data_IF_489552313134
#
_entry.id   IF_489552313134
#
_cell.length_a   1.000
_cell.length_b   1.000
_cell.length_c   1.000
_cell.angle_alpha   90.00
_cell.angle_beta   90.00
_cell.angle_gamma   90.00
#
_symmetry.space_group_name_H-M   'P 1'
#
loop_
_entity.id
_entity.type
_entity.pdbx_description
1 polymer ?
#
# COMPACT_ATOMS: atom_id res chain seq x y z
N UNK A 1 15.66 9.33 -3.24
CA UNK A 1 14.70 8.30 -2.98
C UNK A 1 14.14 8.09 -4.65
N UNK A 2 13.83 6.58 -5.38
CA UNK A 2 13.41 6.23 -6.16
C UNK A 2 11.85 6.49 -6.16
N UNK A 3 12.02 5.75 -5.25
CA UNK A 3 10.01 5.11 -5.25
C UNK A 3 9.55 5.87 -3.55
N UNK A 4 9.38 7.59 -3.75
CA UNK A 4 8.96 7.88 -3.09
C UNK A 4 6.98 6.96 -2.62
N UNK A 5 7.04 7.70 -1.08
CA UNK A 5 5.46 7.05 -0.46
C UNK A 5 4.90 8.45 -0.95
N UNK A 6 3.78 8.36 -1.51
CA UNK A 6 2.38 8.88 -1.65
C UNK A 6 1.50 8.79 -1.09
N UNK A 7 0.64 9.48 -0.65
CA UNK A 7 -0.24 9.30 0.33
C UNK A 7 -1.98 9.92 -0.22
N UNK A 8 -2.95 8.75 0.00
CA UNK A 8 -4.24 9.68 0.07
C UNK A 8 -5.17 9.64 1.12
N UNK A 9 -5.83 10.86 1.06
CA UNK A 9 -6.55 10.96 2.28
C UNK A 9 -8.22 10.25 2.18
N UNK A 10 -8.59 9.12 2.68
CA UNK A 10 -10.10 8.70 2.60
C UNK A 10 -10.52 9.20 4.15
N UNK A 11 -12.09 10.02 3.50
CA UNK A 11 -12.64 10.42 4.70
C UNK A 11 -13.95 9.63 5.08
N UNK A 12 -14.25 9.76 6.22
CA UNK A 12 -15.31 9.31 6.78
C UNK A 12 -15.67 7.57 6.77
N UNK A 13 -14.75 6.95 6.96
CA UNK A 13 -14.91 5.65 6.85
C UNK A 13 -15.19 4.90 8.39
N UNK A 14 -15.85 3.97 8.43
CA UNK A 14 -16.33 3.01 9.66
C UNK A 14 -16.21 2.22 9.19
N UNK A 15 -15.63 1.50 10.28
CA UNK A 15 -14.87 -0.04 10.13
C UNK A 15 -16.38 -1.53 10.34
N UNK A 16 -16.10 -2.32 10.03
CA UNK A 16 -17.13 -3.18 10.20
C UNK A 16 -17.44 -3.35 11.76
N UNK A 17 -16.61 -3.64 12.91
CA UNK A 17 -17.23 -3.14 13.96
C UNK A 17 -17.95 -1.99 14.16
N UNK A 18 -18.23 -0.57 13.66
CA UNK A 18 -18.80 0.44 13.44
C UNK A 18 -17.91 1.90 14.07
N UNK A 19 -16.57 1.56 14.29
CA UNK A 19 -15.40 2.29 14.47
C UNK A 19 -15.11 3.68 13.44
N UNK A 20 -15.62 4.68 13.81
CA UNK A 20 -15.78 6.45 12.97
C UNK A 20 -14.55 6.85 12.93
N UNK A 21 -13.93 7.10 11.43
CA UNK A 21 -12.75 7.23 11.09
C UNK A 21 -12.96 8.67 10.08
N UNK A 22 -12.73 10.01 10.59
CA UNK A 22 -12.97 11.24 10.11
C UNK A 22 -12.13 11.19 9.01
N UNK A 23 -10.68 10.54 9.51
CA UNK A 23 -9.62 10.65 7.48
C UNK A 23 -8.80 9.58 8.31
N UNK A 24 -8.33 9.26 7.27
CA UNK A 24 -7.54 7.69 7.23
C UNK A 24 -6.63 8.41 6.02
N UNK A 25 -4.97 8.57 6.23
CA UNK A 25 -3.91 8.72 5.56
C UNK A 25 -3.45 7.35 4.47
N UNK A 26 -3.86 7.33 3.38
CA UNK A 26 -3.30 5.69 2.88
C UNK A 26 -2.10 6.19 2.27
N UNK A 27 -0.78 5.26 2.44
CA UNK A 27 0.01 5.72 1.97
C UNK A 27 0.44 4.40 0.91
N UNK A 28 1.18 5.03 -0.25
CA UNK A 28 1.65 3.43 -1.11
C UNK A 28 3.06 4.17 -2.11
N UNK A 29 3.42 3.13 -2.23
CA UNK A 29 4.58 3.15 -3.27
C UNK A 29 4.24 2.73 -4.85
N UNK A 30 4.47 3.15 -5.66
CA UNK A 30 4.89 2.80 -6.98
C UNK A 30 5.83 2.64 -7.80
N UNK A 31 5.72 1.35 -8.10
CA UNK A 31 7.18 0.71 -8.96
C UNK A 31 6.86 0.28 -10.43
N UNK A 32 7.67 0.61 -11.51
CA UNK A 32 7.99 0.22 -12.65
C UNK A 32 7.01 1.30 -13.60
N UNK A 33 6.61 0.48 -14.41
CA UNK A 33 5.25 1.86 -14.95
C UNK A 33 4.50 2.53 -14.09
N UNK A 34 4.42 3.54 -14.91
CA UNK A 34 3.46 4.67 -14.51
C UNK A 34 1.68 4.19 -14.32
N UNK A 35 1.35 4.73 -13.25
CA UNK A 35 0.14 4.77 -13.12
C UNK A 35 -0.96 4.73 -14.32
N UNK A 36 -1.75 4.36 -15.31
CA UNK A 36 -2.37 4.45 -16.13
C UNK A 36 -1.80 4.24 -17.66
N UNK A 37 -0.74 3.52 -17.51
CA UNK A 37 0.03 3.26 -18.27
C UNK A 37 0.52 1.40 -18.76
N UNK A 38 0.11 0.64 -17.99
CA UNK A 38 0.57 -0.83 -17.99
C UNK A 38 -0.69 -1.58 -16.77
N UNK A 39 -1.06 -2.55 -16.71
CA UNK A 39 -1.59 -3.18 -16.06
C UNK A 39 -1.19 -3.07 -14.44
N UNK A 40 -1.63 -2.99 -13.32
CA UNK A 40 -1.51 -2.96 -12.20
C UNK A 40 -1.71 -4.42 -11.20
N UNK A 41 -0.19 -4.61 -11.05
CA UNK A 41 0.19 -5.41 -10.05
C UNK A 41 -0.14 -5.35 -8.45
N UNK A 42 -1.19 -5.53 -7.72
CA UNK A 42 -1.13 -5.08 -6.24
C UNK A 42 -0.52 -5.56 -5.43
N UNK A 43 0.38 -5.28 -4.65
CA UNK A 43 1.19 -6.57 -3.77
C UNK A 43 0.77 -6.27 -2.38
N UNK A 44 0.69 -6.96 -1.40
CA UNK A 44 0.21 -6.91 0.02
C UNK A 44 1.25 -7.45 0.86
N UNK A 45 1.56 -6.52 1.76
CA UNK A 45 2.56 -6.95 2.51
C UNK A 45 2.01 -7.91 3.87
N UNK A 46 2.84 -8.63 4.56
CA UNK A 46 2.37 -9.17 5.46
C UNK A 46 2.53 -7.92 7.17
N UNK A 47 1.69 -8.71 8.09
CA UNK A 47 1.35 -8.17 9.40
C UNK A 47 2.72 -7.06 9.68
N UNK A 48 4.02 -7.21 9.43
CA UNK A 48 5.41 -6.64 10.02
C UNK A 48 5.63 -6.13 8.85
N UNK A 49 5.30 -6.02 7.15
CA UNK A 49 6.14 -5.67 6.21
C UNK A 49 5.81 -4.12 6.07
N UNK A 50 5.80 -3.89 5.07
CA UNK A 50 5.72 -1.97 4.33
C UNK A 50 5.66 -1.89 2.83
N UNK A 51 5.07 -1.08 2.35
CA UNK A 51 5.35 -1.04 1.28
C UNK A 51 6.44 -1.02 0.10
N UNK A 52 7.67 -0.78 0.64
CA UNK A 52 9.02 -1.00 0.12
C UNK A 52 9.20 -2.28 -0.49
N UNK A 53 8.78 -2.54 -1.59
CA UNK A 53 8.60 -3.96 -1.80
C UNK A 53 9.63 -4.42 -3.11
N UNK A 54 10.01 -3.28 -4.21
CA UNK A 54 10.71 -3.05 -4.83
C UNK A 54 12.15 -2.45 -4.69
N UNK A 55 13.41 -1.97 -5.68
CA UNK A 55 14.30 -1.26 -5.63
C UNK A 55 15.53 -2.09 -5.06
N UNK A 56 16.66 -1.20 -4.35
CA UNK A 56 17.79 -1.46 -3.80
C UNK A 56 17.35 -2.10 -2.44
N UNK A 57 16.40 -1.25 -1.54
CA UNK A 57 16.13 -1.81 -0.31
C UNK A 57 14.89 -2.57 -0.28
N UNK A 58 13.96 -3.01 -1.07
CA UNK A 58 12.96 -3.64 -1.16
C UNK A 58 12.65 -5.12 -0.70
N UNK A 59 12.01 -5.41 0.25
CA UNK A 59 12.26 -6.86 0.85
C UNK A 59 11.54 -8.11 -0.44
N UNK A 60 10.98 -7.56 -1.13
CA UNK A 60 10.93 -8.48 -2.79
C UNK A 60 11.29 -8.04 -3.76
N UNK A 61 12.77 -7.62 -3.58
CA UNK A 61 13.28 -7.05 -4.87
C UNK A 61 13.97 -7.76 -5.67
N UNK A 62 13.71 -9.67 -5.04
CA UNK A 62 14.69 -10.63 -5.96
C UNK A 62 13.40 -10.90 -7.23
N UNK A 63 12.12 -10.30 -6.61
CA UNK A 63 11.09 -11.11 -7.21
C UNK A 63 10.48 -10.35 -8.19
N UNK A 64 10.14 -9.07 -7.65
CA UNK A 64 9.80 -7.63 -8.56
C UNK A 64 11.52 -6.55 -9.05
N UNK A 65 10.90 -6.42 -10.16
CA UNK A 65 12.01 -5.88 -10.86
C UNK A 65 12.11 -6.08 -11.73
N UNK A 66 12.99 -5.52 -13.26
CA UNK A 66 13.68 -5.45 -14.38
C UNK A 66 13.69 -6.80 -14.63
N UNK A 67 13.20 -7.18 -15.40
CA UNK A 67 13.44 -9.02 -16.42
C UNK A 67 13.53 -10.10 -14.73
N UNK A 68 11.97 -9.70 -13.83
CA UNK A 68 12.23 -10.86 -12.08
C UNK A 68 10.66 -11.28 -12.73
N UNK A 69 10.35 -12.01 -12.13
CA UNK A 69 8.85 -12.80 -12.29
C UNK A 69 7.68 -11.62 -12.27
N UNK A 70 8.13 -11.17 -11.54
CA UNK A 70 6.80 -9.76 -11.80
C UNK A 70 7.93 -8.54 -12.37
N UNK A 71 7.58 -8.21 -14.04
CA UNK A 71 8.41 -7.80 -14.36
C UNK A 71 8.37 -6.08 -14.53
N UNK A 72 8.88 -4.96 -13.81
CA UNK A 72 8.71 -3.70 -13.86
C UNK A 72 8.60 -3.00 -15.08
N UNK A 73 9.09 -3.56 -16.35
CA UNK A 73 9.16 -3.33 -17.88
C UNK A 73 7.77 -3.03 -18.46
N UNK A 74 7.23 -4.65 -17.84
CA UNK A 74 5.39 -4.45 -18.71
C UNK A 74 4.39 -4.40 -17.30
N UNK A 75 4.72 -4.35 -16.22
CA UNK A 75 4.04 -4.09 -15.05
C UNK A 75 3.59 -2.65 -14.49
N UNK A 76 2.92 -1.78 -13.89
CA UNK A 76 2.68 -0.93 -12.16
C UNK A 76 2.50 -1.77 -11.41
N UNK A 77 3.76 -2.10 -10.33
CA UNK A 77 3.61 -2.59 -9.13
C UNK A 77 2.98 -1.53 -8.13
N UNK A 78 1.83 -1.87 -7.41
CA UNK A 78 1.37 -0.80 -6.66
C UNK A 78 1.13 -1.68 -4.86
N UNK A 79 1.78 -0.77 -4.01
CA UNK A 79 1.54 -1.50 -3.40
C UNK A 79 0.81 -0.71 -1.82
N UNK A 80 0.23 -0.57 -0.64
CA UNK A 80 0.09 0.02 -0.02
C UNK A 80 0.07 0.04 1.18
N UNK A 81 0.50 0.47 2.23
CA UNK A 81 0.66 0.55 3.86
C UNK A 81 -0.60 0.23 4.43
N UNK A 82 -0.63 -0.75 5.60
CA UNK A 82 -1.96 -1.10 6.19
C UNK A 82 -1.68 0.01 6.87
N UNK A 83 -2.54 0.53 7.41
CA UNK A 83 -2.98 1.99 8.60
C UNK A 83 -2.22 1.56 9.72
N UNK A 84 -1.28 2.35 10.18
CA UNK A 84 -0.94 2.15 11.60
C UNK A 84 0.35 1.80 11.74
N UNK A 85 1.22 1.26 10.22
CA UNK A 85 1.93 0.10 10.43
C UNK A 85 3.52 1.09 10.78
N UNK A 86 2.99 2.41 10.83
CA UNK A 86 4.03 3.18 11.08
C UNK A 86 4.99 3.48 9.97
N UNK A 87 5.40 3.07 8.90
CA UNK A 87 6.14 2.69 8.21
C UNK A 87 6.24 4.85 7.72
N UNK A 88 5.13 5.21 7.35
CA UNK A 88 4.81 6.68 6.37
C UNK A 88 4.85 7.26 7.36
N UNK A 89 5.24 7.03 9.03
CA UNK A 89 5.13 8.24 10.27
C UNK A 89 3.97 8.33 10.74
N UNK A 90 2.48 7.58 10.40
CA UNK A 90 1.41 7.87 10.82
C UNK A 90 1.05 6.76 11.86
N UNK A 91 0.44 7.04 12.84
CA UNK A 91 -0.19 5.89 13.78
C UNK A 91 -1.74 6.05 13.82
N UNK A 92 -2.36 4.88 14.18
CA UNK A 92 -4.07 4.82 14.08
C UNK A 92 -4.15 4.65 15.66
N UNK A 93 -4.52 5.60 16.33
CA UNK A 93 -4.65 5.01 18.30
C UNK A 93 -5.88 4.06 18.11
N UNK A 94 -7.01 3.68 17.33
CA UNK A 94 -7.86 2.44 17.23
C UNK A 94 -7.55 1.68 16.37
N UNK A 95 -5.95 1.11 16.30
CA UNK A 95 -5.94 -0.38 15.09
C UNK A 95 -6.91 -1.59 15.42
N UNK A 96 -6.94 -1.49 17.00
CA UNK A 96 -7.59 -2.78 17.26
C UNK A 96 -9.07 -2.86 16.83
N UNK A 97 -9.72 -1.58 16.11
CA UNK A 97 -11.12 -1.68 15.29
C UNK A 97 -11.50 -2.46 14.42
N UNK A 98 -10.06 -2.10 13.05
CA UNK A 98 -9.70 -2.77 11.97
C UNK A 98 -9.18 -4.17 11.63
N UNK A 99 -10.05 -4.58 10.76
CA UNK A 99 -9.93 -5.90 10.94
C UNK A 99 -9.07 -5.93 9.33
N UNK A 100 -9.08 -7.40 8.62
CA UNK A 100 -8.49 -7.51 7.68
C UNK A 100 -9.75 -6.90 6.16
N UNK A 101 -10.69 -7.14 6.80
CA UNK A 101 -11.95 -6.47 5.16
C UNK A 101 -11.79 -5.39 5.30
N UNK A 102 -11.48 -4.55 6.74
CA UNK A 102 -11.70 -2.94 6.66
C UNK A 102 -10.39 -2.34 6.01
N UNK A 103 -8.78 -3.38 6.12
CA UNK A 103 -8.17 -3.09 5.10
C UNK A 103 -7.88 -3.02 3.91
N UNK A 104 -8.53 -4.14 3.22
CA UNK A 104 -9.27 -4.38 2.06
C UNK A 104 -10.12 -3.35 1.67
N UNK A 105 -11.00 -2.95 2.12
CA UNK A 105 -12.01 -1.99 1.45
C UNK A 105 -11.38 -0.50 1.30
N UNK A 106 -10.08 -0.04 2.08
CA UNK A 106 -9.29 0.89 1.99
C UNK A 106 -8.54 0.33 0.82
N UNK A 107 -7.53 -0.61 0.58
CA UNK A 107 -6.86 -0.84 -0.81
C UNK A 107 -7.92 -0.65 -1.66
N UNK A 108 -9.16 -0.89 -1.97
CA UNK A 108 -10.03 -1.21 -2.90
C UNK A 108 -10.96 0.57 -3.37
N UNK A 109 -11.14 1.43 -1.72
CA UNK A 109 -11.12 2.83 -2.62
C UNK A 109 -9.63 2.96 -2.99
N UNK A 110 -9.02 3.39 -2.46
CA UNK A 110 -7.68 3.73 -3.08
C UNK A 110 -7.18 3.16 -4.51
N UNK A 111 -7.43 2.58 -5.01
CA UNK A 111 -7.41 1.78 -6.59
C UNK A 111 -8.16 2.93 -7.38
#
# INVERSE_FOLDING_TARGET
MKHPLEHIIITNFTTENGAFNSEINLSYQVFGKSLGNAPIVLVNHALTGNSNVAGDDGWWKDLVGNDKVIDTKLYTVLAFNIPGNSFDGFVIENYKDFVSRDVAKLFLIGL
#
